data_IF_298684879555
#
_entry.id   IF_298684879555
#
_cell.length_a   1.000
_cell.length_b   1.000
_cell.length_c   1.000
_cell.angle_alpha   90.00
_cell.angle_beta   90.00
_cell.angle_gamma   90.00
#
_symmetry.space_group_name_H-M   'P 1'
#
loop_
_entity.id
_entity.type
_entity.pdbx_description
1 polymer ?
#
# COMPACT_ATOMS: atom_id res chain seq x y z
N UNK A 1 -23.99 8.20 -3.69
CA UNK A 1 -22.45 9.17 -3.17
C UNK A 1 -21.50 7.57 -3.13
N UNK A 2 -20.06 7.43 -3.70
CA UNK A 2 -19.77 6.27 -3.53
C UNK A 2 -18.80 6.28 -2.59
N UNK A 3 -19.02 5.95 -1.87
CA UNK A 3 -17.86 5.47 -0.19
C UNK A 3 -16.95 5.07 -0.67
N UNK A 4 -15.99 5.53 -1.37
CA UNK A 4 -14.56 5.19 -1.77
C UNK A 4 -13.73 4.75 -1.21
N UNK A 5 -14.13 3.64 0.27
CA UNK A 5 -13.31 2.82 0.85
C UNK A 5 -12.22 1.94 -0.06
N UNK A 6 -10.68 1.97 0.48
CA UNK A 6 -10.04 1.34 -0.07
C UNK A 6 -9.24 0.76 1.09
N UNK A 7 -8.68 -0.24 0.86
CA UNK A 7 -7.80 -1.09 2.02
C UNK A 7 -6.22 -1.20 1.13
N UNK A 8 -5.62 -1.30 2.18
CA UNK A 8 -4.03 -1.55 1.82
C UNK A 8 -3.73 -2.73 2.21
N UNK A 9 -3.38 -3.97 1.04
CA UNK A 9 -3.18 -5.40 0.66
C UNK A 9 -1.48 -5.54 1.23
N UNK A 10 -0.91 -4.13 0.76
CA UNK A 10 1.22 -4.95 1.28
C UNK A 10 1.51 -4.89 2.62
N UNK A 11 2.33 -5.35 2.47
CA UNK A 11 3.29 -5.43 3.98
C UNK A 11 3.29 -4.43 4.33
N UNK A 12 3.38 -4.69 6.46
CA UNK A 12 3.47 -3.96 7.22
C UNK A 12 4.50 -2.66 6.56
N UNK A 13 4.03 -1.48 6.80
CA UNK A 13 4.72 0.08 6.60
C UNK A 13 4.67 0.22 7.94
N UNK A 14 5.95 -0.05 8.67
CA UNK A 14 5.76 0.49 10.01
C UNK A 14 5.70 2.49 10.31
N UNK A 15 4.75 2.77 11.10
CA UNK A 15 4.57 4.14 11.32
C UNK A 15 3.56 4.59 10.25
N UNK A 16 3.02 4.16 9.28
CA UNK A 16 2.28 4.56 8.04
C UNK A 16 1.23 3.82 7.77
N UNK A 17 1.00 2.16 7.28
CA UNK A 17 -0.30 1.22 7.40
C UNK A 17 0.11 0.03 7.23
N UNK A 18 -0.61 -0.71 8.15
CA UNK A 18 -0.56 -2.22 8.55
C UNK A 18 -1.62 -3.16 7.20
N UNK A 19 -1.01 -3.95 7.18
CA UNK A 19 -2.11 -4.85 6.09
C UNK A 19 -3.39 -5.14 6.74
N UNK A 20 -4.21 -5.25 5.28
CA UNK A 20 -5.83 -4.73 5.98
C UNK A 20 -6.27 -3.83 6.21
N UNK A 21 -5.33 -2.37 6.86
CA UNK A 21 -5.43 -1.45 7.19
C UNK A 21 -6.90 -0.30 5.82
N UNK A 22 -8.08 -0.19 6.58
CA UNK A 22 -9.40 0.78 5.54
C UNK A 22 -9.02 1.91 5.88
N UNK A 23 -9.13 2.55 4.50
CA UNK A 23 -9.27 4.17 4.49
C UNK A 23 -10.55 4.39 4.06
N UNK A 24 -11.32 5.41 4.50
CA UNK A 24 -12.49 6.10 4.45
C UNK A 24 -12.26 7.74 4.37
N UNK A 25 -12.81 8.30 3.23
CA UNK A 25 -12.52 9.84 2.34
C UNK A 25 -11.35 9.96 2.22
N UNK A 26 -10.33 9.43 1.32
CA UNK A 26 -8.82 9.47 1.37
C UNK A 26 -7.90 8.96 2.07
N UNK A 27 -6.62 9.09 1.91
CA UNK A 27 -5.31 8.65 2.33
C UNK A 27 -4.68 9.59 3.55
N UNK A 28 -4.36 8.51 4.59
CA UNK A 28 -3.23 9.58 5.51
C UNK A 28 -2.03 9.83 4.90
N UNK A 29 -1.66 11.13 5.37
CA UNK A 29 -0.46 11.86 4.54
C UNK A 29 0.57 11.25 4.71
N UNK A 30 0.55 10.77 5.49
CA UNK A 30 2.53 9.61 5.60
C UNK A 30 1.82 8.26 4.33
N UNK A 31 0.45 7.57 4.17
CA UNK A 31 1.18 7.03 3.14
C UNK A 31 0.94 7.88 1.91
N UNK A 32 0.08 8.75 2.11
CA UNK A 32 0.18 9.52 0.22
C UNK A 32 1.87 9.57 0.16
N UNK A 33 1.95 10.62 0.85
CA UNK A 33 3.49 11.00 0.58
C UNK A 33 4.93 9.75 0.37
N UNK A 34 4.19 8.74 1.12
CA UNK A 34 5.10 7.51 0.79
C UNK A 34 4.54 6.88 -0.38
N UNK A 35 3.03 6.94 -0.92
CA UNK A 35 2.89 6.30 -2.41
C UNK A 35 3.06 7.70 -3.40
N UNK A 36 3.88 8.61 -3.00
CA UNK A 36 4.20 9.49 -4.29
C UNK A 36 5.36 9.45 -4.23
N UNK A 37 6.48 8.89 -2.98
CA UNK A 37 7.98 8.84 -3.92
C UNK A 37 8.08 7.33 -4.09
N UNK A 38 6.80 6.66 -3.96
CA UNK A 38 7.18 4.90 -4.24
C UNK A 38 5.35 4.55 -4.85
N UNK A 39 5.91 5.34 -6.04
CA UNK A 39 4.54 4.47 -6.80
C UNK A 39 3.49 3.33 -6.86
N UNK A 40 4.68 2.72 -6.74
CA UNK A 40 4.38 0.96 -6.04
C UNK A 40 3.49 0.71 -5.01
N UNK A 41 3.75 1.33 -4.07
CA UNK A 41 2.68 1.30 -2.98
C UNK A 41 1.42 1.03 -3.88
N UNK A 42 0.58 2.31 -4.96
CA UNK A 42 -0.61 2.56 -5.14
C UNK A 42 -1.21 1.11 -5.78
N UNK A 43 -0.25 0.42 -6.02
CA UNK A 43 -1.28 -0.97 -6.40
C UNK A 43 -1.68 -2.09 -5.31
N UNK A 44 -1.28 -1.39 -4.30
CA UNK A 44 -1.77 -2.38 -2.97
C UNK A 44 -2.84 -1.22 -2.23
N UNK A 45 -3.09 -0.35 -2.94
CA UNK A 45 -4.08 0.16 -2.42
C UNK A 45 -5.92 0.02 -3.29
N UNK A 46 -6.50 -0.94 -2.79
CA UNK A 46 -7.42 -1.15 -3.66
C UNK A 46 -8.75 -0.74 -3.08
N UNK A 47 -9.72 -0.69 -3.88
CA UNK A 47 -11.37 -1.16 -3.60
C UNK A 47 -11.63 -2.23 -2.69
N UNK A 48 -12.28 -2.12 -1.96
CA UNK A 48 -13.15 -3.21 -1.28
C UNK A 48 -13.83 -4.16 -1.66
N UNK A 49 -14.27 -3.94 -2.81
CA UNK A 49 -14.91 -4.72 -4.03
C UNK A 49 -13.98 -5.53 -4.91
N UNK A 50 -12.50 -4.93 -4.71
CA UNK A 50 -11.34 -5.99 -5.56
C UNK A 50 -10.83 -6.58 -4.33
N UNK A 51 -10.53 -6.39 -3.31
CA UNK A 51 -9.33 -7.47 -2.52
C UNK A 51 -9.15 -8.67 -2.56
N UNK A 52 -10.31 -9.44 -2.81
CA UNK A 52 -10.36 -10.70 -3.26
C UNK A 52 -9.85 -11.16 -4.18
N UNK A 53 -9.77 -10.71 -5.32
CA UNK A 53 -8.96 -10.41 -6.82
C UNK A 53 -7.42 -10.27 -6.34
N UNK A 54 -7.25 -9.21 -5.94
CA UNK A 54 -5.75 -8.72 -5.42
C UNK A 54 -5.06 -10.20 -4.52
N UNK A 55 -5.70 -10.35 -3.40
CA UNK A 55 -5.38 -11.40 -2.95
C UNK A 55 -5.21 -12.59 -3.50
N UNK A 56 -5.90 -13.02 -4.11
CA UNK A 56 -5.20 -13.91 -5.72
C UNK A 56 -4.07 -13.87 -5.94
N UNK A 57 -4.11 -12.17 -7.10
CA UNK A 57 -2.80 -11.96 -7.35
C UNK A 57 -1.10 -11.96 -6.79
N UNK A 58 -1.80 -11.13 -5.77
CA UNK A 58 -0.69 -11.42 -4.64
C UNK A 58 -0.03 -12.23 -4.64
N UNK A 59 -1.14 -13.89 -4.24
CA UNK A 59 -0.75 -15.24 -3.68
C UNK A 59 -0.22 -15.50 -5.19
N UNK A 60 -0.10 -15.19 -6.06
CA UNK A 60 0.18 -15.90 -7.43
C UNK A 60 1.60 -15.07 -7.88
N UNK A 61 2.48 -15.89 -7.98
CA UNK A 61 4.11 -15.36 -8.61
C UNK A 61 3.75 -14.76 -9.92
N UNK A 62 4.38 -13.89 -10.16
CA UNK A 62 4.39 -12.93 -11.56
C UNK A 62 3.38 -12.49 -11.91
N UNK A 63 2.80 -12.03 -10.75
CA UNK A 63 1.52 -11.06 -11.29
C UNK A 63 1.90 -9.54 -10.68
N UNK A 64 1.69 -8.34 -11.14
CA UNK A 64 2.18 -7.11 -10.82
C UNK A 64 1.66 -6.57 -9.41
N UNK A 65 0.96 -7.23 -8.71
CA UNK A 65 0.52 -7.10 -7.21
C UNK A 65 1.44 -7.82 -6.23
N UNK A 66 1.99 -8.95 -6.97
CA UNK A 66 2.93 -10.27 -5.90
C UNK A 66 4.20 -9.16 -6.24
N UNK A 67 4.65 -8.37 -7.42
CA UNK A 67 5.99 -8.23 -7.41
C UNK A 67 5.72 -6.72 -6.71
N UNK A 68 5.10 -5.88 -6.66
CA UNK A 68 4.39 -5.13 -5.63
C UNK A 68 4.35 -5.30 -3.98
N UNK A 69 4.10 -6.49 -3.81
CA UNK A 69 4.25 -6.97 -2.58
C UNK A 69 5.90 -6.96 -2.02
N UNK A 70 6.52 -7.90 -2.67
CA UNK A 70 8.23 -7.98 -2.85
C UNK A 70 8.95 -6.38 -2.92
N UNK A 71 8.32 -6.03 -3.19
CA UNK A 71 9.12 -4.32 -3.57
C UNK A 71 8.75 -3.82 -2.45
N UNK A 72 7.67 -3.70 -1.84
CA UNK A 72 7.39 -2.87 -0.65
C UNK A 72 8.01 -3.62 0.62
N UNK A 73 7.58 -4.87 0.62
CA UNK A 73 8.54 -5.66 1.78
C UNK A 73 10.16 -5.28 2.11
N UNK A 74 10.64 -5.42 0.80
CA UNK A 74 12.10 -4.88 0.81
C UNK A 74 12.44 -3.44 1.79
N UNK A 75 11.31 -2.61 1.54
CA UNK A 75 11.60 -1.31 2.30
C UNK A 75 11.72 -1.40 3.44
N UNK A 76 13.35 -0.92 4.15
CA UNK A 76 13.87 -1.15 5.08
C UNK A 76 13.17 0.30 5.82
N UNK A 77 12.51 0.18 7.18
CA UNK A 77 12.02 0.87 8.31
C UNK A 77 13.07 2.01 8.16
N UNK A 78 14.44 2.28 7.72
CA UNK A 78 14.94 3.87 7.91
C UNK A 78 14.47 4.23 6.64
N UNK A 79 14.48 3.73 5.79
CA UNK A 79 14.07 4.25 4.40
C UNK A 79 12.58 5.24 3.79
N UNK A 80 11.80 4.32 4.99
CA UNK A 80 10.65 5.17 5.13
C UNK A 80 10.85 6.35 6.07
N UNK A 81 11.52 6.08 7.62
CA UNK A 81 11.54 7.51 7.89
C UNK A 81 12.41 8.52 7.28
N UNK A 82 12.89 8.50 6.40
CA UNK A 82 13.76 9.50 5.17
C UNK A 82 12.88 9.60 4.58
N UNK A 83 12.08 9.14 3.92
CA UNK A 83 11.04 9.77 3.05
C UNK A 83 9.97 10.46 3.78
N UNK A 84 9.55 10.26 5.14
CA UNK A 84 8.95 10.57 5.58
C UNK A 84 9.47 12.26 6.55
N UNK A 85 10.69 11.94 7.01
CA UNK A 85 11.17 13.05 7.41
C UNK A 85 12.14 14.02 6.44
N UNK A 86 11.56 13.42 4.91
CA UNK A 86 12.52 14.31 4.17
C UNK A 86 11.62 15.86 4.09
N UNK A 87 11.69 17.51 4.34
CA UNK A 87 11.30 18.49 3.97
C UNK A 87 13.37 18.98 3.64
#
# INVERSE_FOLDING_TARGET
MTNKRVMYMGPTLRGVARNGSVFENGLPANLSKLAEKKPIIKNLIVPLAETVETKKAIDTEGTAEAVAYDKIAAISRSEIENILKGE
#
